data_IF_098814202097
#
_entry.id   IF_098814202097
#
_cell.length_a   1.000
_cell.length_b   1.000
_cell.length_c   1.000
_cell.angle_alpha   90.00
_cell.angle_beta   90.00
_cell.angle_gamma   90.00
#
_symmetry.space_group_name_H-M   'P 1'
#
loop_
_entity.id
_entity.type
_entity.pdbx_description
1 polymer ?
#
# COMPACT_ATOMS: atom_id res chain seq x y z
N UNK A 1 -19.25 18.39 -7.35
CA UNK A 1 -20.18 18.07 -6.00
C UNK A 1 -19.65 16.59 -5.56
N UNK A 2 -19.22 15.51 -6.15
CA UNK A 2 -18.74 14.15 -5.44
C UNK A 2 -17.61 14.59 -4.85
N UNK A 3 -16.66 14.92 -5.86
CA UNK A 3 -15.35 15.66 -5.44
C UNK A 3 -15.17 16.49 -3.84
N UNK A 4 -16.29 17.50 -3.97
CA UNK A 4 -16.14 18.35 -2.63
C UNK A 4 -16.71 17.76 -1.72
N UNK A 5 -17.93 16.90 -1.67
CA UNK A 5 -18.73 16.05 -0.62
C UNK A 5 -17.68 14.76 -0.33
N UNK A 6 -16.64 13.88 -1.05
CA UNK A 6 -15.66 13.06 -1.06
C UNK A 6 -14.66 14.07 0.32
N UNK A 7 -14.18 14.86 -0.15
CA UNK A 7 -13.18 16.15 0.24
C UNK A 7 -13.92 15.88 2.00
N UNK A 8 -15.05 16.47 1.95
CA UNK A 8 -15.36 16.76 3.70
C UNK A 8 -15.55 15.68 4.55
N UNK A 9 -15.98 14.35 3.67
CA UNK A 9 -16.33 13.67 4.35
C UNK A 9 -14.76 12.36 4.61
N UNK A 10 -14.11 12.54 4.23
CA UNK A 10 -12.84 11.48 3.88
C UNK A 10 -11.75 12.76 4.67
N UNK A 11 -11.04 13.98 4.55
CA UNK A 11 -10.19 14.36 4.35
C UNK A 11 -10.47 14.54 6.08
N UNK A 12 -8.81 14.00 6.56
CA UNK A 12 -8.32 14.35 8.09
C UNK A 12 -7.54 15.34 8.26
N UNK A 13 -7.91 16.82 8.19
CA UNK A 13 -7.08 17.88 8.34
C UNK A 13 -5.87 17.55 9.44
N UNK A 14 -5.85 17.31 10.51
CA UNK A 14 -5.08 17.27 11.77
C UNK A 14 -3.68 16.44 11.12
N UNK A 15 -3.98 15.25 10.12
CA UNK A 15 -3.44 14.10 9.85
C UNK A 15 -2.51 14.51 8.15
N UNK A 16 -3.21 15.12 7.81
CA UNK A 16 -3.13 15.41 6.18
C UNK A 16 -3.11 13.99 5.42
N UNK A 17 -3.95 12.91 5.65
CA UNK A 17 -4.49 11.88 4.89
C UNK A 17 -6.25 11.78 4.78
N UNK A 18 -6.56 10.32 3.77
CA UNK A 18 -8.12 10.37 4.15
C UNK A 18 -8.06 9.43 5.20
N UNK A 19 -9.64 9.75 5.50
CA UNK A 19 -10.00 8.47 7.02
C UNK A 19 -10.34 7.19 6.03
N UNK A 20 -10.05 6.44 6.85
CA UNK A 20 -10.38 4.35 6.28
C UNK A 20 -11.85 4.36 6.08
N UNK A 21 -12.80 5.01 6.87
CA UNK A 21 -14.27 4.77 6.22
C UNK A 21 -14.51 5.88 7.50
N UNK A 22 -16.01 6.21 7.29
CA UNK A 22 -16.90 7.15 7.51
C UNK A 22 -18.32 6.32 8.42
N UNK A 23 -18.27 6.72 9.64
CA UNK A 23 -19.83 5.77 9.97
C UNK A 23 -20.20 7.05 11.25
N UNK A 24 -21.82 5.87 11.61
CA UNK A 24 -22.26 7.11 12.38
C UNK A 24 -21.41 7.83 13.82
N UNK A 25 -20.45 6.68 13.88
CA UNK A 25 -19.31 7.90 15.17
C UNK A 25 -18.45 8.35 14.54
N UNK A 26 -18.13 8.91 13.40
CA UNK A 26 -17.63 9.76 12.40
C UNK A 26 -16.77 9.38 11.45
N UNK A 27 -15.10 9.71 11.54
CA UNK A 27 -13.98 9.52 10.78
C UNK A 27 -13.37 8.56 11.62
N UNK A 28 -13.09 7.36 11.19
CA UNK A 28 -11.82 6.87 11.06
C UNK A 28 -10.02 6.81 10.58
N UNK A 29 -9.80 7.56 11.68
CA UNK A 29 -8.51 8.49 11.25
C UNK A 29 -7.42 7.16 11.54
N UNK A 30 -7.49 6.34 11.46
CA UNK A 30 -6.42 5.44 11.36
C UNK A 30 -5.51 5.20 9.87
N UNK A 31 -4.30 5.53 9.65
CA UNK A 31 -3.83 5.37 8.54
C UNK A 31 -3.50 4.22 8.15
N UNK A 32 -4.38 3.61 7.04
CA UNK A 32 -4.47 2.49 6.45
C UNK A 32 -4.09 2.97 4.95
N UNK A 33 -3.85 1.56 3.84
CA UNK A 33 -3.18 1.68 2.81
C UNK A 33 -4.24 1.82 1.92
N UNK A 34 -6.00 1.82 2.03
CA UNK A 34 -6.94 1.46 1.69
C UNK A 34 -7.00 3.69 0.46
N UNK A 35 -6.53 4.14 0.80
CA UNK A 35 -6.39 5.81 0.83
C UNK A 35 -5.83 5.79 -0.59
N UNK A 36 -4.81 4.45 -0.87
CA UNK A 36 -4.35 4.68 -2.29
C UNK A 36 -5.03 4.48 -3.62
N UNK A 37 -6.14 3.83 -3.06
CA UNK A 37 -7.01 3.97 -4.54
C UNK A 37 -7.34 4.90 -4.72
N UNK A 38 -7.70 5.99 -3.88
CA UNK A 38 -8.07 7.46 -4.33
C UNK A 38 -7.60 7.90 -4.90
N UNK A 39 -5.96 7.90 -4.85
CA UNK A 39 -5.16 8.19 -5.46
C UNK A 39 -4.34 7.74 -7.03
N UNK A 40 -4.75 6.48 -7.05
CA UNK A 40 -4.04 5.67 -8.00
C UNK A 40 -5.37 5.51 -9.35
N UNK A 41 -6.91 5.65 -9.30
CA UNK A 41 -7.86 5.44 -10.03
C UNK A 41 -8.05 6.58 -11.23
N UNK A 42 -8.34 6.14 -12.39
CA UNK A 42 -8.55 7.69 -13.47
C UNK A 42 -9.19 8.52 -12.93
N UNK A 43 -10.75 8.08 -12.51
CA UNK A 43 -11.43 9.29 -11.69
C UNK A 43 -11.72 9.03 -10.61
N UNK A 44 -10.64 9.95 -9.96
CA UNK A 44 -9.95 10.05 -8.81
C UNK A 44 -10.29 11.27 -8.05
N UNK A 45 -11.71 11.01 -7.12
CA UNK A 45 -12.59 12.37 -6.38
C UNK A 45 -11.37 13.21 -5.71
N UNK A 46 -10.54 13.39 -5.61
CA UNK A 46 -9.00 14.01 -4.57
C UNK A 46 -8.14 15.10 -6.13
N UNK A 47 -8.06 15.92 -5.40
CA UNK A 47 -7.01 16.82 -6.03
C UNK A 47 -5.75 16.36 -5.52
N UNK A 48 -4.97 16.72 -6.62
CA UNK A 48 -3.12 16.42 -6.66
C UNK A 48 -2.21 17.11 -5.26
N UNK A 49 -2.77 18.07 -4.83
CA UNK A 49 -2.34 18.43 -3.74
C UNK A 49 -2.96 17.08 -3.11
N UNK A 50 -4.21 16.49 -2.53
CA UNK A 50 -4.79 16.16 -1.44
C UNK A 50 -3.67 14.55 -2.34
N UNK A 51 -3.38 13.97 -3.00
CA UNK A 51 -2.97 12.75 -3.64
C UNK A 51 -1.58 13.06 -3.12
N UNK A 52 -0.38 14.14 -3.01
CA UNK A 52 0.92 14.17 -2.45
C UNK A 52 0.78 13.84 -1.41
N UNK A 53 -0.32 14.57 -0.65
CA UNK A 53 0.07 14.57 0.89
C UNK A 53 -0.81 13.00 1.22
N UNK A 54 -1.20 12.44 0.84
CA UNK A 54 -1.87 11.01 0.72
C UNK A 54 -0.52 9.68 0.50
N UNK A 55 0.03 9.86 -0.66
CA UNK A 55 1.52 9.35 -1.18
C UNK A 55 2.42 9.62 0.06
N UNK A 56 2.79 11.05 0.44
CA UNK A 56 3.59 11.00 1.19
C UNK A 56 3.15 9.98 2.82
N UNK A 57 2.20 10.52 3.52
CA UNK A 57 1.80 9.60 4.21
C UNK A 57 1.64 8.46 4.20
N UNK A 58 1.51 7.65 3.26
CA UNK A 58 2.10 6.35 2.72
C UNK A 58 3.12 6.10 2.92
N UNK A 59 4.18 6.78 2.33
CA UNK A 59 5.20 5.97 2.59
C UNK A 59 5.84 6.33 3.61
N UNK A 60 5.54 7.60 4.31
CA UNK A 60 6.09 7.43 5.76
C UNK A 60 5.98 6.37 6.63
N UNK A 61 4.57 6.04 6.63
CA UNK A 61 4.50 5.12 7.58
C UNK A 61 3.72 3.63 6.59
N UNK A 62 3.71 3.27 5.95
CA UNK A 62 3.27 2.35 5.56
C UNK A 62 4.09 1.40 4.50
N UNK A 63 4.53 2.09 3.72
CA UNK A 63 5.82 1.69 2.88
C UNK A 63 6.98 0.90 3.41
N UNK A 64 6.72 -0.29 2.74
CA UNK A 64 8.07 -1.01 2.84
C UNK A 64 8.40 -1.65 1.54
N UNK A 65 9.77 -2.39 1.71
CA UNK A 65 10.36 -3.19 0.52
C UNK A 65 9.57 -4.31 0.11
N UNK A 66 8.81 -4.61 0.69
CA UNK A 66 7.56 -5.98 0.58
C UNK A 66 6.57 -5.68 0.30
N UNK A 67 5.86 -4.30 0.44
CA UNK A 67 4.50 -3.60 0.12
C UNK A 67 3.80 -2.89 1.07
N UNK A 68 2.60 -2.27 1.25
CA UNK A 68 2.17 -1.45 2.21
C UNK A 68 1.77 -2.33 3.10
N UNK A 69 1.99 -1.98 4.61
CA UNK A 69 1.36 -2.24 5.89
C UNK A 69 -0.10 -1.98 5.99
N UNK A 70 -0.77 -2.98 6.69
CA UNK A 70 -2.02 -2.82 6.79
C UNK A 70 -2.65 -1.81 7.58
N UNK A 71 -2.04 -1.39 8.56
CA UNK A 71 -1.82 -0.24 9.35
C UNK A 71 -0.54 0.24 9.78
N UNK A 72 -0.76 1.73 10.33
CA UNK A 72 0.63 2.55 10.69
C UNK A 72 1.51 2.08 11.91
N UNK A 73 2.22 1.34 12.09
CA UNK A 73 3.00 1.35 13.50
C UNK A 73 2.51 2.39 14.37
N UNK A 74 2.22 3.64 14.17
CA UNK A 74 2.13 4.20 15.15
C UNK A 74 1.16 4.33 15.98
N UNK A 75 0.02 3.40 15.38
CA UNK A 75 -1.27 3.09 15.57
C UNK A 75 -1.11 2.17 16.97
N UNK A 76 -1.89 2.43 18.10
CA UNK A 76 -1.81 1.28 19.41
C UNK A 76 -1.99 -0.16 19.02
N UNK A 77 -3.07 -0.12 18.02
CA UNK A 77 -3.41 -2.03 17.43
C UNK A 77 -2.59 -2.68 16.71
N UNK A 78 -1.41 -1.42 16.60
CA UNK A 78 -0.14 -2.46 15.42
C UNK A 78 0.20 -3.44 15.90
N UNK A 79 -0.16 -4.44 14.84
CA UNK A 79 0.76 -5.84 15.00
C UNK A 79 1.03 -6.17 13.58
N UNK A 80 2.75 -6.41 13.63
CA UNK A 80 3.63 -6.69 12.30
C UNK A 80 3.95 -7.71 12.45
N UNK A 81 3.67 -8.95 13.29
CA UNK A 81 4.03 -9.87 13.31
C UNK A 81 3.08 -11.31 13.49
N UNK A 82 3.36 -11.60 12.04
CA UNK A 82 2.19 -13.02 11.70
C UNK A 82 2.51 -14.09 12.66
N UNK A 83 2.10 -14.67 13.80
CA UNK A 83 2.51 -15.41 14.39
C UNK A 83 1.31 -16.03 15.61
N UNK A 84 1.50 -16.80 16.19
CA UNK A 84 0.53 -17.21 17.34
C UNK A 84 -0.26 -18.15 16.77
N UNK A 85 -1.80 -18.25 17.70
CA UNK A 85 -2.98 -18.98 17.33
C UNK A 85 -3.80 -18.19 15.94
N UNK A 86 -4.51 -19.12 15.49
CA UNK A 86 -5.57 -18.39 14.56
C UNK A 86 -5.92 -16.83 14.82
N UNK A 87 -6.50 -16.32 16.11
CA UNK A 87 -7.18 -15.50 15.94
C UNK A 87 -5.70 -14.04 16.18
N UNK A 88 -5.07 -14.64 16.70
CA UNK A 88 -3.60 -14.00 16.63
C UNK A 88 -3.30 -13.44 15.11
N UNK A 89 -2.97 -14.79 14.69
CA UNK A 89 -2.90 -14.36 13.25
C UNK A 89 -3.57 -13.20 12.32
N UNK A 90 -4.85 -14.04 12.57
CA UNK A 90 -6.20 -12.92 11.86
C UNK A 90 -6.12 -11.14 12.13
N UNK A 91 -5.72 -11.33 13.61
CA UNK A 91 -5.42 -10.00 13.99
C UNK A 91 -4.52 -9.44 13.37
N UNK A 92 -3.26 -9.91 13.33
CA UNK A 92 -2.09 -9.21 12.31
C UNK A 92 -2.19 -9.07 11.05
N UNK A 93 -2.99 -10.13 9.97
CA UNK A 93 -3.10 -9.90 9.24
C UNK A 93 -4.22 -8.57 8.61
N UNK A 94 -4.30 -7.94 9.37
CA UNK A 94 -5.36 -6.98 9.32
C UNK A 94 -4.45 -5.53 10.53
N UNK A 95 -3.66 -5.34 11.19
CA UNK A 95 -3.48 -4.42 11.54
C UNK A 95 -2.05 -4.17 11.64
N UNK A 96 -0.95 -4.77 10.84
CA UNK A 96 0.30 -4.25 10.40
C UNK A 96 1.17 -5.44 9.62
N UNK A 97 0.92 -6.58 9.29
CA UNK A 97 1.09 -7.29 7.90
C UNK A 97 1.46 -6.72 6.95
N UNK A 98 2.61 -6.95 5.76
CA UNK A 98 2.91 -5.88 4.47
C UNK A 98 1.91 -6.76 3.43
N UNK A 99 1.10 -6.23 2.59
CA UNK A 99 0.58 -6.59 1.59
C UNK A 99 0.91 -6.28 -0.01
N UNK A 100 1.29 -7.11 -0.74
CA UNK A 100 2.19 -7.10 -1.89
C UNK A 100 1.78 -6.24 -2.89
N UNK A 101 0.28 -6.89 -3.34
CA UNK A 101 -0.46 -6.46 -4.21
C UNK A 101 -0.96 -5.37 -3.89
N UNK A 102 -0.95 -4.45 -3.21
CA UNK A 102 -0.97 -2.52 -2.73
C UNK A 102 -0.17 -1.95 -3.34
N UNK A 103 1.31 -2.24 -3.39
CA UNK A 103 2.37 -1.62 -4.01
C UNK A 103 2.21 -0.71 -5.12
N UNK A 104 1.45 -1.83 -6.11
CA UNK A 104 1.47 -1.41 -7.89
C UNK A 104 0.74 -0.32 -7.89
N UNK A 105 -0.58 -0.10 -7.15
CA UNK A 105 -1.34 1.37 -6.89
C UNK A 105 -0.54 2.49 -6.38
N UNK A 106 0.35 2.43 -5.69
CA UNK A 106 1.03 3.50 -4.81
C UNK A 106 2.29 3.80 -5.61
N UNK A 107 2.97 2.60 -6.72
CA UNK A 107 3.43 2.92 -7.78
C UNK A 107 2.92 3.91 -8.86
N UNK A 108 1.57 3.14 -9.44
CA UNK A 108 1.28 3.77 -10.45
C UNK A 108 0.79 5.52 -9.88
N UNK A 109 0.07 5.30 -8.66
CA UNK A 109 -0.27 6.88 -8.05
C UNK A 109 0.93 7.66 -8.06
N UNK A 110 2.37 7.01 -7.45
CA UNK A 110 3.43 8.25 -7.78
C UNK A 110 3.96 8.78 -8.72
N UNK A 111 4.39 7.57 -10.24
CA UNK A 111 4.58 8.19 -11.24
C UNK A 111 3.04 9.29 -11.82
N UNK A 112 1.96 8.87 -11.65
CA UNK A 112 1.26 9.68 -12.41
C UNK A 112 1.03 11.45 -11.92
N UNK A 113 1.50 11.35 -10.85
CA UNK A 113 1.62 12.53 -9.99
C UNK A 113 3.09 13.31 -10.05
N UNK A 114 4.53 12.24 -9.87
CA UNK A 114 5.51 12.85 -9.24
C UNK A 114 6.63 12.50 -10.96
N UNK A 115 5.51 11.94 -11.57
CA UNK A 115 6.71 11.91 -13.24
C UNK A 115 7.55 10.89 -13.03
N UNK A 116 8.57 11.20 -13.79
CA UNK A 116 10.25 10.60 -13.89
C UNK A 116 10.75 10.68 -12.81
N UNK A 117 10.58 11.53 -11.82
CA UNK A 117 11.22 11.73 -10.44
C UNK A 117 11.12 10.04 -9.42
N UNK A 118 9.39 9.79 -9.88
CA UNK A 118 9.28 8.61 -9.20
C UNK A 118 10.24 7.20 -9.84
N UNK A 119 10.41 7.29 -10.69
CA UNK A 119 10.67 5.87 -11.70
C UNK A 119 11.74 4.91 -10.82
N UNK A 120 12.91 5.51 -10.42
CA UNK A 120 13.77 4.93 -9.47
C UNK A 120 13.44 4.17 -8.10
N UNK A 121 12.71 5.13 -7.45
CA UNK A 121 11.94 3.87 -6.81
C UNK A 121 10.81 3.07 -6.36
N UNK A 122 10.20 3.42 -7.71
CA UNK A 122 9.30 2.44 -8.57
C UNK A 122 9.88 1.41 -8.73
N UNK A 123 11.18 1.47 -9.69
CA UNK A 123 12.48 0.05 -10.01
C UNK A 123 12.75 -0.65 -9.25
N UNK A 124 13.36 -0.11 -8.04
CA UNK A 124 13.76 -0.11 -6.62
C UNK A 124 12.63 -1.40 -5.95
N UNK A 125 11.25 -0.93 -5.84
CA UNK A 125 10.32 -1.44 -4.86
C UNK A 125 9.94 -3.03 -5.79
N UNK A 126 10.04 -2.67 -7.09
CA UNK A 126 9.28 -4.27 -7.81
C UNK A 126 10.32 -5.04 -8.02
N UNK A 127 11.96 -4.75 -8.07
CA UNK A 127 12.69 -5.32 -7.85
C UNK A 127 13.41 -6.49 -6.50
N UNK A 128 12.63 -5.35 -5.58
CA UNK A 128 13.05 -6.10 -4.50
C UNK A 128 12.41 -7.39 -4.32
N UNK A 129 11.73 -8.36 -5.51
CA UNK A 129 10.76 -9.06 -5.42
C UNK A 129 11.45 -9.75 -5.77
N UNK A 130 12.86 -9.79 -6.59
CA UNK A 130 13.27 -10.33 -7.60
C UNK A 130 14.30 -11.48 -6.62
N UNK A 131 14.76 -10.75 -5.85
CA UNK A 131 15.95 -11.61 -5.27
C UNK A 131 14.36 -12.57 -3.71
N UNK A 132 13.35 -12.10 -3.46
CA UNK A 132 12.14 -13.17 -2.64
C UNK A 132 11.85 -14.38 -3.53
N UNK A 133 11.79 -14.25 -4.77
CA UNK A 133 11.42 -14.88 -5.69
C UNK A 133 12.28 -16.28 -5.52
N UNK A 134 13.52 -16.06 -5.36
CA UNK A 134 14.65 -17.04 -5.12
C UNK A 134 14.77 -17.91 -4.01
N UNK A 135 13.86 -17.45 -2.61
CA UNK A 135 13.96 -17.74 -1.46
C UNK A 135 12.84 -18.76 -1.14
N UNK A 136 11.98 -17.53 -1.00
CA UNK A 136 10.39 -18.11 -0.52
C UNK A 136 9.47 -18.34 -1.76
N UNK A 137 8.46 -19.92 -2.03
CA UNK A 137 8.07 -19.80 -3.16
C UNK A 137 8.83 -19.47 -4.54
N UNK A 138 9.56 -20.01 -4.60
CA UNK A 138 10.67 -20.04 -5.68
C UNK A 138 9.87 -19.89 -7.06
N UNK A 139 10.28 -18.36 -7.54
CA UNK A 139 9.19 -17.70 -9.06
C UNK A 139 7.79 -17.54 -8.49
N UNK A 140 7.40 -16.97 -7.55
CA UNK A 140 5.96 -16.77 -6.93
C UNK A 140 6.81 -15.69 -5.78
N UNK A 141 5.35 -15.09 -5.59
CA UNK A 141 5.13 -14.23 -4.34
C UNK A 141 4.23 -14.66 -3.49
N UNK A 142 5.01 -14.31 -2.31
CA UNK A 142 3.79 -14.92 -0.87
C UNK A 142 2.58 -13.74 -0.64
N UNK A 143 1.44 -14.37 0.02
CA UNK A 143 0.39 -13.17 0.22
C UNK A 143 0.61 -12.01 0.99
N UNK A 144 1.56 -12.03 2.14
CA UNK A 144 1.39 -11.35 3.50
C UNK A 144 2.90 -11.38 3.66
N UNK A 145 3.60 -10.71 4.22
CA UNK A 145 4.84 -10.68 4.94
C UNK A 145 4.60 -9.36 6.42
N UNK A 146 5.61 -9.94 7.18
CA UNK A 146 5.68 -9.03 8.73
C UNK A 146 5.29 -7.86 8.10
N UNK A 147 5.03 -7.05 9.02
CA UNK A 147 4.98 -5.29 9.27
C UNK A 147 6.41 -4.99 9.23
N UNK A 148 6.69 -5.83 10.14
CA UNK A 148 8.48 -5.25 10.80
C UNK A 148 9.34 -6.26 10.21
N UNK A 149 10.89 -5.10 10.15
CA UNK A 149 12.01 -5.70 9.35
C UNK A 149 12.33 -7.41 9.96
N UNK A 150 13.07 -7.83 8.90
CA UNK A 150 13.12 -9.08 7.92
C UNK A 150 11.95 -9.23 7.44
N UNK A 151 10.61 -8.53 7.26
CA UNK A 151 9.39 -8.90 6.86
C UNK A 151 9.23 -10.49 5.78
N UNK A 152 9.54 -11.52 7.00
CA UNK A 152 8.81 -12.92 6.85
C UNK A 152 7.81 -13.11 5.78
N UNK A 153 8.00 -13.91 5.14
CA UNK A 153 6.73 -14.24 4.15
C UNK A 153 5.70 -15.46 5.12
N UNK A 154 4.46 -15.13 4.58
CA UNK A 154 3.36 -15.74 5.49
C UNK A 154 2.49 -15.82 4.40
N UNK A 155 0.93 -16.46 4.25
CA UNK A 155 0.12 -17.02 4.34
C UNK A 155 0.32 -17.89 2.98
N UNK A 156 -0.44 -17.72 1.80
CA UNK A 156 -0.13 -18.66 0.67
C UNK A 156 1.05 -18.15 -0.06
N UNK A 157 2.05 -19.39 0.01
CA UNK A 157 3.31 -19.29 -1.07
C UNK A 157 3.17 -18.51 -2.25
N UNK A 158 2.31 -18.83 -2.83
CA UNK A 158 2.11 -18.46 -4.26
C UNK A 158 0.93 -17.52 -4.58
N UNK A 159 0.68 -16.20 -4.36
CA UNK A 159 -0.16 -15.55 -3.96
C UNK A 159 -0.49 -14.92 -5.54
N UNK A 160 -1.22 -15.20 -6.75
CA UNK A 160 -1.78 -14.45 -7.86
C UNK A 160 -2.02 -13.47 -7.89
N UNK A 161 -3.06 -12.94 -6.83
CA UNK A 161 -3.12 -11.20 -6.85
C UNK A 161 -1.37 -10.63 -6.40
N UNK A 162 -0.58 -10.96 -5.70
CA UNK A 162 0.27 -10.56 -5.65
C UNK A 162 1.39 -10.46 -6.75
N UNK A 163 0.59 -11.42 -7.41
CA UNK A 163 1.91 -11.87 -8.55
C UNK A 163 1.44 -10.55 -10.15
N UNK A 164 0.30 -10.96 -9.90
CA UNK A 164 -0.63 -10.07 -11.07
C UNK A 164 -0.06 -8.62 -10.98
N UNK A 165 -0.13 -8.28 -9.68
CA UNK A 165 0.48 -6.62 -9.15
C UNK A 165 1.17 -6.07 -9.55
N UNK A 166 2.66 -7.15 -9.22
CA UNK A 166 3.85 -6.70 -9.41
C UNK A 166 4.48 -6.70 -10.95
N UNK A 167 3.63 -7.85 -11.78
CA UNK A 167 3.45 -7.89 -13.26
C UNK A 167 3.22 -6.51 -14.12
N UNK A 168 1.79 -6.04 -13.01
CA UNK A 168 0.97 -5.02 -13.69
C UNK A 168 1.96 -3.42 -13.96
N UNK A 169 2.87 -3.76 -12.07
CA UNK A 169 3.66 -2.47 -12.31
C UNK A 169 4.71 -2.31 -12.71
N UNK A 170 5.13 -3.97 -13.28
CA UNK A 170 6.60 -3.44 -14.05
C UNK A 170 5.82 -3.07 -16.01
N UNK A 171 5.09 -3.18 -16.31
CA UNK A 171 4.77 -2.99 -17.51
C UNK A 171 3.92 -1.31 -17.27
N UNK A 172 3.17 -0.96 -16.02
CA UNK A 172 3.44 1.05 -16.42
C UNK A 172 4.61 1.46 -15.95
N UNK A 173 5.63 1.10 -15.31
CA UNK A 173 6.90 1.74 -15.28
C UNK A 173 7.62 1.54 -17.01
N UNK A 174 7.42 0.54 -17.90
CA UNK A 174 8.16 0.02 -18.68
C UNK A 174 7.11 1.20 -19.91
N UNK A 175 6.12 1.34 -19.87
CA UNK A 175 5.60 1.78 -20.93
C UNK A 175 6.02 3.51 -20.22
N UNK A 176 5.90 3.78 -19.15
CA UNK A 176 6.52 5.29 -18.42
C UNK A 176 7.39 5.94 -19.06
N UNK A 177 8.37 4.69 -19.34
CA UNK A 177 9.80 5.43 -19.76
C UNK A 177 10.09 5.51 -21.10
N UNK A 178 8.88 4.59 -21.72
CA UNK A 178 8.94 4.40 -23.36
C UNK A 178 7.80 5.79 -23.85
N UNK A 179 7.22 6.63 -23.10
CA UNK A 179 6.63 7.88 -23.42
C UNK A 179 7.51 9.27 -23.26
#
# INVERSE_FOLDING_TARGET
KIERNFYNMFWVEERAHLADYVDEKGQNKFTRPNQVFACALEYSPVSEEVKANVLRSISRELLTSRGLRTLSPKNPLYKGVYEGNQDQRDHAHHQGCTRPWLICFYIEASLKLFGGAAVSQAEELVNAYEEDMTVHGIGSIAELYNGDPQYVPHGAICHTGAVSEILRAKSIIAKFKND
#
